data_IF_730484608719
#
_entry.id   IF_730484608719
#
_cell.length_a   1.000
_cell.length_b   1.000
_cell.length_c   1.000
_cell.angle_alpha   90.00
_cell.angle_beta   90.00
_cell.angle_gamma   90.00
#
_symmetry.space_group_name_H-M   'P 1'
#
loop_
_entity.id
_entity.type
_entity.pdbx_description
1 polymer ?
#
# COMPACT_ATOMS: atom_id res chain seq x y z
N UNK A 1 -59.89 -2.09 -10.26
CA UNK A 1 -58.26 -2.28 -11.31
C UNK A 1 -57.48 -1.24 -10.48
N UNK A 2 -57.02 -2.09 -9.05
CA UNK A 2 -55.64 -0.88 -8.44
C UNK A 2 -54.39 -1.23 -8.97
N UNK A 3 -53.49 -0.34 -9.79
CA UNK A 3 -52.07 -0.73 -10.03
C UNK A 3 -51.60 -0.54 -8.55
N UNK A 4 -50.67 -1.64 -8.90
CA UNK A 4 -50.02 -1.97 -7.72
C UNK A 4 -48.78 -1.44 -8.16
N UNK A 5 -48.27 0.10 -7.74
CA UNK A 5 -47.07 0.06 -8.14
C UNK A 5 -45.60 -0.06 -7.15
N UNK A 6 -45.37 -1.58 -7.46
CA UNK A 6 -44.58 -2.28 -6.94
C UNK A 6 -43.27 -1.49 -7.19
N UNK A 7 -42.88 -0.09 -6.84
CA UNK A 7 -41.63 0.90 -6.94
C UNK A 7 -40.11 -0.60 -6.68
N UNK A 8 -39.52 -1.04 -7.39
CA UNK A 8 -38.62 -1.49 -7.27
C UNK A 8 -37.32 -1.07 -6.39
N UNK A 9 -37.07 -1.44 -5.51
CA UNK A 9 -35.47 -0.65 -4.44
C UNK A 9 -34.19 -0.28 -5.43
N UNK A 10 -34.07 0.76 -5.96
CA UNK A 10 -33.06 1.19 -6.68
C UNK A 10 -32.28 0.37 -6.05
N UNK A 11 -30.92 -0.50 -6.62
CA UNK A 11 -30.21 -0.91 -6.43
C UNK A 11 -29.05 0.09 -5.35
N UNK A 12 -28.94 -0.10 -3.91
CA UNK A 12 -28.18 0.73 -3.61
C UNK A 12 -26.89 0.49 -3.93
N UNK A 13 -25.92 1.88 -4.39
CA UNK A 13 -24.67 1.68 -4.59
C UNK A 13 -24.24 1.33 -4.47
N UNK A 14 -23.83 -0.46 -4.74
CA UNK A 14 -23.00 -1.64 -4.84
C UNK A 14 -21.90 -1.26 -4.69
N UNK A 15 -21.20 -0.05 -3.88
CA UNK A 15 -19.79 0.93 -3.75
C UNK A 15 -18.78 -0.51 -4.64
N UNK A 16 -17.83 0.01 -5.63
CA UNK A 16 -16.72 -1.19 -6.18
C UNK A 16 -16.25 -1.89 -5.21
N UNK A 17 -15.58 -3.23 -5.49
CA UNK A 17 -15.04 -3.96 -4.49
C UNK A 17 -13.65 -3.27 -4.19
N UNK A 18 -13.11 -3.12 -3.03
CA UNK A 18 -11.87 -2.81 -2.23
C UNK A 18 -10.72 -3.10 -3.81
N UNK A 19 -10.01 -2.07 -4.07
CA UNK A 19 -8.60 -2.29 -5.11
C UNK A 19 -7.64 -2.74 -4.47
N UNK A 20 -7.04 -3.72 -5.40
CA UNK A 20 -5.69 -4.18 -4.74
C UNK A 20 -4.60 -4.62 -6.12
N UNK A 21 -3.38 -3.22 -6.34
CA UNK A 21 -2.34 -3.22 -7.20
C UNK A 21 -1.28 -3.46 -7.07
N UNK A 22 -0.49 -3.17 -7.43
CA UNK A 22 1.47 -3.28 -7.08
C UNK A 22 2.28 -3.50 -8.75
N UNK A 23 3.41 -3.61 -8.08
CA UNK A 23 4.53 -3.90 -9.12
C UNK A 23 5.74 -4.16 -8.43
N UNK A 24 6.97 -4.65 -9.28
CA UNK A 24 7.71 -4.83 -9.13
C UNK A 24 8.88 -4.35 -9.37
N UNK A 25 10.00 -3.95 -8.68
CA UNK A 25 11.26 -3.51 -9.35
C UNK A 25 12.78 -4.47 -8.69
N UNK A 26 13.63 -3.85 -9.58
CA UNK A 26 15.09 -4.36 -8.75
C UNK A 26 15.39 -4.02 -7.59
N UNK A 27 16.06 -4.35 -6.97
CA UNK A 27 16.55 -4.16 -5.19
C UNK A 27 18.30 -3.58 -5.46
N UNK A 28 17.66 -2.09 -6.03
CA UNK A 28 18.70 -1.01 -6.22
C UNK A 28 18.30 -0.16 -5.65
N UNK A 29 19.55 1.05 -5.09
CA UNK A 29 18.78 2.58 -4.54
C UNK A 29 18.04 3.44 -5.87
N UNK A 30 18.81 2.95 -6.48
CA UNK A 30 18.36 3.98 -8.04
C UNK A 30 16.69 3.87 -8.32
N UNK A 31 15.62 2.30 -7.70
CA UNK A 31 14.47 1.91 -8.08
C UNK A 31 13.50 2.56 -6.90
N UNK A 32 14.16 3.06 -5.91
CA UNK A 32 13.23 4.30 -5.02
C UNK A 32 12.33 5.17 -5.94
N UNK A 33 12.98 5.73 -6.63
CA UNK A 33 12.45 6.99 -7.80
C UNK A 33 11.59 6.27 -8.63
N UNK A 34 11.65 5.25 -9.38
CA UNK A 34 10.56 4.79 -10.12
C UNK A 34 9.52 3.97 -9.26
N UNK A 35 9.75 3.38 -7.81
CA UNK A 35 8.55 3.13 -6.84
C UNK A 35 7.79 4.15 -6.80
N UNK A 36 8.13 5.53 -6.05
CA UNK A 36 7.72 6.42 -6.39
C UNK A 36 6.56 6.97 -7.34
N UNK A 37 7.20 7.17 -8.48
CA UNK A 37 6.50 7.17 -9.96
C UNK A 37 5.85 6.38 -10.12
N UNK A 38 5.66 4.84 -9.67
CA UNK A 38 4.41 4.37 -9.99
C UNK A 38 3.35 4.16 -9.35
N UNK A 39 3.64 4.25 -7.59
CA UNK A 39 2.31 4.39 -7.02
C UNK A 39 2.06 5.84 -6.94
N UNK A 40 2.31 6.66 -7.41
CA UNK A 40 1.50 8.04 -7.37
C UNK A 40 0.83 7.83 -8.40
N UNK A 41 1.36 7.19 -9.70
CA UNK A 41 0.41 6.64 -10.95
C UNK A 41 -0.83 5.95 -10.36
N UNK A 42 -0.40 4.67 -9.85
CA UNK A 42 -1.74 3.76 -9.68
C UNK A 42 -2.61 4.34 -8.66
N UNK A 43 -2.17 5.68 -7.69
CA UNK A 43 -3.25 6.02 -6.45
C UNK A 43 -3.53 7.36 -7.30
N UNK A 44 -3.40 7.98 -8.23
CA UNK A 44 -3.91 8.41 -9.59
C UNK A 44 -5.27 8.10 -10.28
N UNK A 45 -4.65 6.83 -10.91
CA UNK A 45 -6.08 5.91 -11.27
C UNK A 45 -6.83 5.47 -10.71
N UNK A 46 -6.79 5.39 -9.03
CA UNK A 46 -7.88 5.20 -8.41
C UNK A 46 -8.39 5.83 -7.95
N UNK A 47 -8.38 7.48 -8.10
CA UNK A 47 -8.83 8.47 -7.27
C UNK A 47 -8.62 9.16 -6.17
N UNK A 48 -7.40 8.52 -5.26
CA UNK A 48 -6.85 8.72 -4.09
C UNK A 48 -6.56 10.30 -4.29
N UNK A 49 -7.02 10.71 -3.06
CA UNK A 49 -6.65 12.86 -3.09
C UNK A 49 -5.19 13.01 -2.97
N UNK A 50 -4.61 13.98 -3.50
CA UNK A 50 -3.48 14.45 -4.03
C UNK A 50 -2.94 14.73 -2.23
N UNK A 51 -3.20 14.72 -0.71
CA UNK A 51 -2.32 14.91 0.18
C UNK A 51 -2.52 13.17 0.62
N UNK A 52 -3.19 12.07 0.33
CA UNK A 52 -2.91 11.22 0.63
C UNK A 52 -1.88 10.09 -0.53
N UNK A 53 -1.78 11.12 -1.69
CA UNK A 53 -0.79 10.82 -2.61
C UNK A 53 0.64 10.67 -2.46
N UNK A 54 0.44 12.35 -2.00
CA UNK A 54 1.83 13.04 -1.52
C UNK A 54 2.58 12.08 -0.74
N UNK A 55 1.43 11.37 0.90
CA UNK A 55 1.86 10.85 2.11
C UNK A 55 2.73 9.51 1.47
N UNK A 56 1.86 8.98 0.74
CA UNK A 56 1.89 7.67 0.24
C UNK A 56 3.48 7.74 -0.82
N UNK A 57 3.53 8.64 -1.58
CA UNK A 57 5.32 8.36 -2.20
C UNK A 57 6.18 8.59 -1.05
N UNK A 58 5.87 9.05 -0.17
CA UNK A 58 6.67 9.71 0.67
C UNK A 58 7.19 8.11 1.50
N UNK A 59 6.01 7.45 2.14
CA UNK A 59 6.16 6.30 3.32
C UNK A 59 6.93 5.33 2.07
N UNK A 60 6.59 5.40 0.82
CA UNK A 60 6.83 4.11 -0.15
C UNK A 60 8.52 4.48 -0.48
N UNK A 61 9.08 5.35 0.01
CA UNK A 61 10.36 5.86 -0.61
C UNK A 61 11.31 5.10 1.13
N UNK A 62 10.81 5.72 2.12
CA UNK A 62 11.40 5.05 3.22
C UNK A 62 11.01 3.52 3.05
N UNK A 63 10.53 2.92 3.25
CA UNK A 63 9.77 1.38 3.01
C UNK A 63 10.48 0.76 1.85
N UNK A 64 10.89 1.09 0.89
CA UNK A 64 11.60 0.59 -0.83
C UNK A 64 12.64 0.43 -0.35
N UNK A 65 13.23 1.89 0.49
CA UNK A 65 15.43 1.64 1.02
C UNK A 65 15.40 0.79 1.97
N UNK A 66 14.45 0.95 2.80
CA UNK A 66 14.72 -0.27 4.07
C UNK A 66 14.69 -1.43 3.42
N UNK A 67 13.79 -1.73 2.73
CA UNK A 67 13.80 -3.05 2.12
C UNK A 67 15.05 -3.78 1.27
N UNK A 68 15.29 -2.73 0.10
CA UNK A 68 16.47 -2.31 -0.53
C UNK A 68 17.56 -2.71 0.53
N UNK A 69 17.80 -2.20 1.45
CA UNK A 69 19.41 -2.21 2.48
C UNK A 69 19.39 -3.72 3.16
N UNK A 70 18.29 -4.11 3.39
CA UNK A 70 18.47 -5.42 4.16
C UNK A 70 17.76 -6.73 3.43
N UNK A 71 17.25 -7.06 2.41
CA UNK A 71 17.15 -7.69 1.16
C UNK A 71 18.26 -8.16 1.11
N UNK A 72 18.40 -9.89 0.63
CA UNK A 72 19.41 -10.00 0.27
C UNK A 72 18.62 -10.83 -1.41
N UNK A 73 17.47 -10.38 -1.98
CA UNK A 73 16.90 -10.44 -2.74
C UNK A 73 17.28 -9.36 -4.31
N UNK A 74 17.26 -10.16 -5.13
CA UNK A 74 17.23 -9.28 -6.68
C UNK A 74 16.09 -8.24 -6.90
N UNK A 75 15.32 -8.95 -6.14
CA UNK A 75 13.70 -7.51 -6.45
C UNK A 75 12.83 -7.62 -5.39
N UNK A 76 12.42 -5.96 -5.57
CA UNK A 76 11.63 -5.86 -4.26
C UNK A 76 10.08 -5.75 -4.84
N UNK A 77 8.99 -6.03 -4.39
CA UNK A 77 7.76 -5.70 -4.81
C UNK A 77 7.40 -4.69 -3.64
N UNK A 78 6.39 -3.43 -4.36
CA UNK A 78 5.43 -3.07 -3.62
C UNK A 78 4.29 -3.15 -3.56
N UNK A 79 3.17 -3.40 -3.04
CA UNK A 79 1.50 -3.98 -3.26
C UNK A 79 1.37 -2.62 -2.44
N UNK A 80 -0.06 -2.09 -2.97
CA UNK A 80 -0.96 -1.31 -2.62
C UNK A 80 -2.10 -1.36 -2.71
N UNK A 81 -3.04 -1.50 -1.81
CA UNK A 81 -4.79 -1.84 -1.24
C UNK A 81 -5.43 -0.63 -0.88
N UNK A 82 -6.99 -0.72 -1.45
CA UNK A 82 -7.53 -0.53 -0.44
C UNK A 82 -8.36 -0.95 0.69
N UNK A 83 -8.46 -0.49 1.89
CA UNK A 83 -9.42 -1.32 3.06
C UNK A 83 -10.21 -0.44 3.50
N UNK A 84 -11.39 -1.02 3.96
CA UNK A 84 -12.56 -0.28 4.27
C UNK A 84 -12.58 -0.37 5.83
N UNK A 85 -13.12 0.85 6.64
CA UNK A 85 -13.56 0.73 7.74
C UNK A 85 -14.67 -0.18 7.98
N UNK A 86 -14.61 -1.30 8.90
CA UNK A 86 -16.12 -2.01 9.11
C UNK A 86 -16.85 -0.54 9.70
N UNK A 87 -17.82 -0.83 9.62
CA UNK A 87 -19.23 0.32 9.76
C UNK A 87 -19.09 1.59 9.10
N UNK A 88 -18.63 1.33 7.79
CA UNK A 88 -18.93 3.07 7.14
C UNK A 88 -17.93 3.98 7.24
N UNK A 89 -16.79 3.71 8.14
CA UNK A 89 -15.65 5.00 8.40
C UNK A 89 -14.80 5.26 7.16
N UNK A 90 -14.09 6.22 7.50
CA UNK A 90 -13.04 6.16 6.58
C UNK A 90 -12.18 5.24 6.14
N UNK A 91 -11.94 4.80 4.86
CA UNK A 91 -10.98 3.46 4.16
C UNK A 91 -9.65 4.06 4.33
N UNK A 92 -8.48 3.06 4.00
CA UNK A 92 -7.03 3.24 4.49
C UNK A 92 -6.53 2.51 3.16
N UNK A 93 -5.09 3.30 2.74
CA UNK A 93 -4.71 3.28 1.73
C UNK A 93 -3.72 2.27 2.20
N UNK A 94 -3.31 0.67 2.47
CA UNK A 94 -2.22 0.23 2.84
C UNK A 94 -1.41 -0.71 1.68
N UNK A 95 0.38 -0.04 2.00
CA UNK A 95 1.10 -0.01 1.51
C UNK A 95 2.02 -1.20 1.93
N UNK A 96 2.31 -1.90 1.16
CA UNK A 96 3.01 -3.37 1.56
C UNK A 96 4.36 -3.46 0.66
N UNK A 97 5.53 -3.43 1.82
CA UNK A 97 6.87 -3.54 0.30
C UNK A 97 7.81 -5.09 1.16
N UNK A 98 8.07 -5.89 0.04
CA UNK A 98 8.79 -6.88 0.33
C UNK A 98 10.04 -7.03 -0.32
N UNK A 99 11.02 -7.55 0.18
CA UNK A 99 12.29 -8.40 -1.12
C UNK A 99 11.66 -9.16 -1.93
N UNK A 100 10.55 -9.67 -2.04
CA UNK A 100 9.90 -11.13 -2.94
C UNK A 100 8.81 -10.47 -3.95
N UNK A 101 9.86 -11.10 -5.05
CA UNK A 101 8.57 -10.60 -6.51
C UNK A 101 7.94 -11.95 -6.52
N UNK A 102 6.49 -12.40 -6.97
CA UNK A 102 5.90 -13.52 -7.95
C UNK A 102 6.93 -14.11 -8.69
N UNK A 103 6.87 -15.26 -8.07
CA UNK A 103 8.29 -16.16 -8.78
C UNK A 103 9.55 -16.48 -8.83
N UNK A 104 10.11 -15.44 -7.51
CA UNK A 104 11.16 -15.22 -7.10
C UNK A 104 11.80 -16.97 -6.33
N UNK A 105 12.97 -17.73 -6.27
CA UNK A 105 12.97 -18.51 -5.39
C UNK A 105 13.44 -18.29 -4.13
N UNK A 106 14.09 -17.29 -3.80
CA UNK A 106 14.65 -16.75 -2.09
C UNK A 106 13.89 -15.97 -1.46
N UNK A 107 13.14 -16.51 0.08
CA UNK A 107 12.85 -15.20 0.55
C UNK A 107 13.96 -14.31 1.73
N UNK A 108 13.00 -12.88 1.70
CA UNK A 108 14.28 -12.22 2.70
C UNK A 108 14.44 -12.81 4.05
N UNK A 109 15.58 -12.57 4.47
CA UNK A 109 16.44 -13.61 5.42
C UNK A 109 16.61 -11.88 6.63
N UNK A 110 16.55 -11.20 6.86
CA UNK A 110 17.09 -10.16 7.64
C UNK A 110 16.31 -8.98 7.73
N UNK A 111 15.47 -9.09 8.99
CA UNK A 111 14.75 -7.97 9.76
C UNK A 111 15.57 -6.43 9.80
N UNK A 112 14.51 -5.72 9.59
CA UNK A 112 15.60 -3.98 9.76
C UNK A 112 15.76 -4.11 11.19
N UNK A 113 17.24 -4.32 11.81
CA UNK A 113 18.03 -4.02 13.06
C UNK A 113 17.76 -2.42 12.93
N UNK A 114 17.17 -2.84 14.56
CA UNK A 114 16.64 -1.07 15.13
C UNK A 114 17.51 0.28 14.68
N UNK A 115 18.79 0.26 13.75
CA UNK A 115 19.55 1.33 13.44
C UNK A 115 19.48 2.51 11.93
N UNK A 116 18.40 2.26 11.10
CA UNK A 116 17.59 3.55 10.63
C UNK A 116 16.95 4.18 11.30
N UNK A 117 16.43 4.62 12.32
CA UNK A 117 15.60 4.87 13.08
C UNK A 117 15.43 6.42 12.49
N UNK A 118 15.65 7.22 11.95
CA UNK A 118 14.64 8.15 10.94
C UNK A 118 13.92 7.99 9.90
N UNK A 119 13.99 7.12 9.44
CA UNK A 119 12.91 6.51 7.70
C UNK A 119 12.05 6.23 8.48
N UNK A 120 11.79 5.29 9.72
CA UNK A 120 11.12 4.64 10.49
C UNK A 120 10.15 5.65 11.13
N UNK A 121 10.66 6.43 11.56
CA UNK A 121 10.25 7.67 12.78
C UNK A 121 9.10 8.31 11.40
N UNK A 122 9.45 8.76 10.33
CA UNK A 122 8.82 9.64 9.25
C UNK A 122 7.73 8.75 9.19
N UNK A 123 7.45 7.75 8.45
CA UNK A 123 6.56 6.61 8.43
C UNK A 123 5.50 6.99 9.79
N UNK A 124 6.46 6.44 10.94
CA UNK A 124 5.03 6.72 12.20
C UNK A 124 4.41 7.70 12.26
N UNK A 125 5.09 8.84 11.79
CA UNK A 125 4.37 10.11 12.11
C UNK A 125 3.59 10.36 11.16
N UNK A 126 3.63 10.11 10.15
CA UNK A 126 2.75 10.25 9.00
C UNK A 126 1.03 9.08 8.19
N UNK A 127 1.48 7.64 9.33
CA UNK A 127 1.09 6.31 9.14
C UNK A 127 -0.35 6.52 10.16
N UNK A 128 -1.65 5.62 10.25
CA UNK A 128 -2.14 5.59 10.98
C UNK A 128 -2.41 4.19 11.45
N UNK A 129 -1.06 3.06 11.23
CA UNK A 129 -0.53 2.38 11.58
C UNK A 129 0.84 1.67 10.67
N UNK A 130 1.87 1.10 11.20
CA UNK A 130 2.67 0.78 10.73
C UNK A 130 3.54 -0.87 11.07
N UNK A 131 4.37 -1.57 10.41
CA UNK A 131 5.16 -2.65 11.13
C UNK A 131 5.57 -3.45 10.26
N UNK A 132 6.54 -4.36 10.72
CA UNK A 132 7.01 -5.29 10.16
C UNK A 132 6.19 -6.72 10.23
N UNK A 133 6.06 -7.41 9.09
CA UNK A 133 5.40 -8.27 8.88
C UNK A 133 6.40 -9.43 8.49
N UNK A 134 6.54 -10.74 9.49
CA UNK A 134 7.56 -11.65 9.55
C UNK A 134 6.77 -12.98 8.70
N UNK A 135 6.75 -13.71 7.24
CA UNK A 135 6.23 -14.40 6.82
C UNK A 135 6.65 -15.67 7.56
N UNK A 136 7.64 -16.18 8.09
CA UNK A 136 7.87 -17.13 8.61
C UNK A 136 8.83 -17.57 7.89
N UNK A 137 9.33 -19.24 7.81
CA UNK A 137 10.20 -19.98 7.31
C UNK A 137 10.48 -20.39 6.22
N UNK A 138 11.54 -19.28 5.62
CA UNK A 138 11.21 -19.24 3.99
C UNK A 138 10.29 -18.73 3.40
N UNK A 139 9.58 -17.58 4.01
CA UNK A 139 8.54 -16.49 3.13
C UNK A 139 8.92 -15.18 3.29
N UNK A 140 10.26 -14.88 4.00
CA UNK A 140 10.78 -13.25 4.04
C UNK A 140 9.96 -12.60 5.30
N UNK A 141 10.25 -11.30 5.16
CA UNK A 141 9.65 -10.39 5.82
C UNK A 141 9.12 -9.28 4.81
N UNK A 142 8.02 -8.50 5.06
CA UNK A 142 7.59 -6.66 4.59
C UNK A 142 7.54 -6.20 5.55
N UNK A 143 7.79 -4.59 5.03
CA UNK A 143 7.31 -3.61 6.03
C UNK A 143 6.16 -3.15 5.08
N UNK A 144 5.23 -2.50 5.92
CA UNK A 144 3.63 -2.21 5.73
C UNK A 144 3.60 -1.12 6.62
N UNK A 145 2.70 -0.02 5.76
CA UNK A 145 2.09 0.61 6.57
C UNK A 145 0.84 1.28 6.04
N UNK A 146 -0.16 1.72 6.92
CA UNK A 146 -1.63 1.91 6.67
C UNK A 146 -1.78 3.45 6.74
N UNK A 147 -2.24 4.32 5.76
CA UNK A 147 -2.65 5.79 5.30
C UNK A 147 -4.18 6.08 5.50
N UNK A 148 -4.77 7.39 6.12
CA UNK A 148 -6.11 7.54 5.94
C UNK A 148 -5.92 7.85 4.33
N UNK A 149 -7.63 7.02 4.04
CA UNK A 149 -7.67 7.45 2.50
C UNK A 149 -8.81 8.72 2.26
N UNK A 150 -8.04 9.38 1.92
CA UNK A 150 -9.38 10.52 1.59
C UNK A 150 -9.09 10.26 -0.39
N UNK A 151 -10.77 10.44 -0.22
CA UNK A 151 -10.67 10.25 -2.20
C UNK A 151 -10.65 11.98 -2.41
N UNK A 152 -10.40 12.26 -3.51
CA UNK A 152 -10.32 13.20 -4.47
C UNK A 152 -12.01 14.30 -4.38
N UNK A 153 -12.44 14.65 -3.19
CA UNK A 153 -13.18 15.37 -2.50
C UNK A 153 -13.75 16.63 -4.44
N UNK A 154 -14.54 16.02 -5.17
CA UNK A 154 -15.52 16.79 -5.69
C UNK A 154 -15.52 18.51 -4.67
N UNK A 155 -15.45 19.35 -5.16
CA UNK A 155 -15.74 20.74 -4.66
C UNK A 155 -17.49 20.89 -5.06
#
# INVERSE_FOLDING_TARGET
>A
MASDDTELPVPGSVGLPPWRDGFVLPARAESAGEARRRLRGLLGRRGVGEGTRDTAVLVVSELFTNVVVHTDSESVACEVREERAAGGGEGSVHIEVCGHGPGSPDPCTRLPEEEHGRGLLLVEAVSTAWGIRDGGPGRGWSVWARLPLAVEGGR
#
